data_IF_580512926205
#
_entry.id   IF_580512926205
#
_cell.length_a   1.000
_cell.length_b   1.000
_cell.length_c   1.000
_cell.angle_alpha   90.00
_cell.angle_beta   90.00
_cell.angle_gamma   90.00
#
_symmetry.space_group_name_H-M   'P 1'
#
loop_
_entity.id
_entity.type
_entity.pdbx_description
1 polymer ?
#
# COMPACT_ATOMS: atom_id res chain seq x y z
N UNK A 1 1.18 0.31 -9.08
CA UNK A 1 0.58 -0.81 -8.29
C UNK A 1 -0.38 -1.68 -8.23
N UNK A 2 -1.58 -1.52 -8.50
CA UNK A 2 -2.59 -2.47 -8.86
C UNK A 2 -3.58 -1.91 -10.78
N UNK A 3 -2.55 -1.94 -11.34
CA UNK A 3 -2.91 -1.89 -13.11
C UNK A 3 -4.62 -2.05 -13.42
N UNK A 4 -4.94 -3.21 -13.18
CA UNK A 4 -6.10 -3.56 -13.31
C UNK A 4 -7.36 -2.88 -12.54
N UNK A 5 -6.83 -1.98 -11.33
CA UNK A 5 -8.28 -1.14 -10.42
C UNK A 5 -7.80 -0.01 -10.34
N UNK A 6 -6.65 0.87 -11.93
CA UNK A 6 -6.42 2.13 -11.47
C UNK A 6 -7.44 3.10 -11.75
N UNK A 7 -8.46 2.70 -12.27
CA UNK A 7 -9.19 3.86 -12.82
C UNK A 7 -10.34 3.55 -10.99
N UNK A 8 -11.11 2.62 -11.21
CA UNK A 8 -11.41 2.37 -9.94
C UNK A 8 -10.74 2.69 -8.47
N UNK A 9 -9.56 3.03 -8.16
CA UNK A 9 -8.67 3.31 -7.32
C UNK A 9 -8.86 5.63 -7.60
N UNK A 10 -8.91 5.82 -8.47
CA UNK A 10 -8.96 6.75 -8.82
C UNK A 10 -10.40 7.72 -8.55
N UNK A 11 -11.84 6.48 -9.24
CA UNK A 11 -13.03 7.20 -8.47
C UNK A 11 -12.94 7.00 -6.97
N UNK A 12 -12.47 5.89 -6.25
CA UNK A 12 -12.82 6.25 -4.85
C UNK A 12 -11.95 7.21 -4.04
N UNK A 13 -10.96 7.25 -4.41
CA UNK A 13 -10.22 8.54 -4.04
C UNK A 13 -10.74 10.21 -4.49
N UNK A 14 -11.58 10.00 -5.36
CA UNK A 14 -12.98 11.56 -5.54
C UNK A 14 -14.01 11.55 -5.29
N UNK A 15 -14.28 9.85 -4.13
CA UNK A 15 -15.75 10.03 -3.84
C UNK A 15 -15.81 10.46 -2.56
N UNK A 16 -14.85 10.38 -1.76
CA UNK A 16 -14.46 10.95 -0.29
C UNK A 16 -14.97 9.79 0.39
N UNK A 17 -16.45 8.88 0.30
CA UNK A 17 -16.50 8.05 1.09
C UNK A 17 -15.79 6.53 1.47
N UNK A 18 -14.96 6.24 1.22
CA UNK A 18 -13.88 5.07 1.35
C UNK A 18 -12.69 5.52 1.90
N UNK A 19 -12.52 6.25 3.01
CA UNK A 19 -11.80 6.98 4.07
C UNK A 19 -11.31 5.96 4.39
N UNK A 20 -11.38 4.44 4.73
CA UNK A 20 -10.62 3.84 5.52
C UNK A 20 -10.01 2.65 4.36
N UNK A 21 -10.57 3.06 2.96
CA UNK A 21 -9.65 2.33 2.15
C UNK A 21 -8.21 3.12 1.30
N UNK A 22 -9.14 4.35 1.60
CA UNK A 22 -7.47 5.53 1.47
C UNK A 22 -6.78 5.57 2.61
N UNK A 23 -6.90 5.21 3.48
CA UNK A 23 -6.24 5.32 5.03
C UNK A 23 -5.37 4.40 4.73
N UNK A 24 -6.01 3.05 4.46
CA UNK A 24 -4.72 1.58 3.87
C UNK A 24 -4.02 2.33 2.81
N UNK A 25 -4.49 2.41 1.63
CA UNK A 25 -4.08 3.10 0.29
C UNK A 25 -2.39 4.11 0.69
N UNK A 26 -2.87 5.43 1.47
CA UNK A 26 -1.68 6.06 1.99
C UNK A 26 -0.45 5.13 2.79
N UNK A 27 -1.37 4.08 3.52
CA UNK A 27 -0.01 4.00 4.50
C UNK A 27 0.79 2.34 3.61
N UNK A 28 0.10 2.09 2.62
CA UNK A 28 0.92 0.88 1.92
C UNK A 28 1.71 2.20 0.70
N UNK A 29 1.53 3.19 0.49
CA UNK A 29 2.67 4.18 0.08
C UNK A 29 3.67 4.52 1.04
N UNK A 30 3.39 4.97 1.71
CA UNK A 30 4.37 5.34 3.20
C UNK A 30 5.13 4.08 3.43
N UNK A 31 4.93 3.14 3.47
CA UNK A 31 5.49 1.66 3.62
C UNK A 31 6.77 1.48 2.10
N UNK A 32 6.03 0.99 1.32
CA UNK A 32 6.59 1.59 -0.18
C UNK A 32 8.03 2.43 -0.66
N UNK A 33 7.75 3.91 0.20
CA UNK A 33 8.98 5.01 0.06
C UNK A 33 10.00 4.42 1.60
N UNK A 34 9.51 4.01 2.57
CA UNK A 34 10.03 3.62 3.36
C UNK A 34 11.05 2.36 3.08
N UNK A 35 10.27 1.96 3.07
CA UNK A 35 11.43 0.46 2.10
C UNK A 35 12.71 0.20 1.11
N UNK A 36 11.89 1.94 -0.04
CA UNK A 36 13.17 2.16 -0.54
C UNK A 36 13.76 2.86 -0.44
N UNK A 37 13.74 3.53 0.38
CA UNK A 37 14.60 4.82 0.99
C UNK A 37 16.02 3.62 1.67
N UNK A 38 15.51 2.53 2.66
CA UNK A 38 16.19 1.85 3.12
C UNK A 38 16.93 1.00 2.60
N UNK A 39 16.28 0.70 1.23
CA UNK A 39 17.22 -0.37 0.49
C UNK A 39 18.12 0.50 -0.20
N UNK A 40 17.84 1.99 -0.65
CA UNK A 40 18.65 2.59 -1.48
C UNK A 40 20.33 3.41 -0.92
N UNK A 41 20.05 3.34 0.37
CA UNK A 41 20.31 4.09 0.91
C UNK A 41 21.76 3.63 2.34
N UNK A 42 21.35 2.55 2.00
CA UNK A 42 22.15 1.25 3.15
C UNK A 42 22.59 2.02 4.41
N UNK A 43 21.59 2.65 5.01
CA UNK A 43 21.87 3.68 6.21
C UNK A 43 21.78 3.58 7.26
N UNK A 44 21.89 1.55 7.42
CA UNK A 44 22.14 1.58 8.54
C UNK A 44 20.95 0.50 9.37
N UNK A 45 19.96 0.83 7.88
CA UNK A 45 19.03 -0.28 8.21
C UNK A 45 18.98 -2.17 8.15
N UNK A 46 18.70 -2.78 9.27
CA UNK A 46 19.20 -4.20 9.32
C UNK A 46 17.88 -5.03 8.57
N UNK A 47 18.93 -6.25 7.82
CA UNK A 47 18.05 -7.01 6.88
C UNK A 47 16.63 -7.02 7.48
N UNK A 48 16.90 -7.56 8.71
CA UNK A 48 15.29 -7.78 10.01
C UNK A 48 14.64 -6.73 9.85
N UNK A 49 14.69 -5.31 10.13
CA UNK A 49 13.95 -4.34 9.71
C UNK A 49 13.24 -4.33 8.32
N UNK A 50 14.33 -4.48 7.30
CA UNK A 50 13.80 -4.22 5.77
C UNK A 50 12.41 -5.39 5.52
N UNK A 51 12.53 -6.57 6.52
CA UNK A 51 11.79 -7.37 6.23
C UNK A 51 10.39 -7.97 6.98
N UNK A 52 10.27 -7.40 8.01
CA UNK A 52 9.37 -6.33 8.87
C UNK A 52 8.70 -5.43 7.75
N UNK A 53 8.82 -4.44 7.47
CA UNK A 53 7.95 -3.40 6.92
C UNK A 53 7.86 -4.03 5.62
N UNK A 54 8.76 -5.31 4.61
CA UNK A 54 8.28 -5.40 3.01
C UNK A 54 6.43 -6.71 4.29
N UNK A 55 6.36 -7.68 4.80
CA UNK A 55 5.55 -8.35 5.51
C UNK A 55 4.48 -7.14 5.59
N UNK A 56 4.66 -6.25 6.65
CA UNK A 56 3.67 -5.61 6.89
C UNK A 56 2.96 -4.48 5.37
N UNK A 57 3.53 -4.65 4.51
CA UNK A 57 3.40 -3.70 2.94
C UNK A 57 2.42 -5.06 2.13
N UNK A 58 3.10 -6.19 2.12
CA UNK A 58 2.14 -7.47 1.90
C UNK A 58 0.85 -7.61 2.52
N UNK A 59 0.85 -7.05 3.85
CA UNK A 59 -0.28 -7.58 4.91
C UNK A 59 -1.33 -6.14 4.02
N UNK A 60 -1.24 -4.98 4.05
CA UNK A 60 -1.72 -3.94 3.75
C UNK A 60 -2.12 -4.00 2.11
N UNK A 61 -1.23 -4.59 1.08
CA UNK A 61 -1.51 -4.96 -0.24
C UNK A 61 -2.52 -5.87 0.04
N UNK A 62 -2.32 -7.24 1.06
CA UNK A 62 -3.96 -8.14 0.74
C UNK A 62 -5.08 -7.35 0.92
N UNK A 63 -5.28 -6.58 2.17
CA UNK A 63 -6.49 -6.23 2.64
C UNK A 63 -7.16 -4.80 1.49
N UNK A 64 -6.40 -4.68 0.61
CA UNK A 64 -6.49 -3.58 -0.13
C UNK A 64 -7.12 -4.19 -1.69
N UNK A 65 -6.27 -5.92 -1.66
CA UNK A 65 -7.13 -5.82 -3.09
C UNK A 65 -8.39 -6.53 -2.27
N UNK A 66 -8.46 -7.15 -1.22
CA UNK A 66 -9.99 -7.92 -0.83
C UNK A 66 -10.71 -6.72 -1.06
N UNK A 67 -10.58 -5.16 -0.68
CA UNK A 67 -11.64 -4.00 -0.52
C UNK A 67 -12.33 -3.70 -2.17
N UNK A 68 -10.46 -4.17 -3.20
CA UNK A 68 -11.18 -3.62 -4.62
C UNK A 68 -11.90 -4.22 -5.14
N UNK A 69 -11.41 -6.08 -4.79
CA UNK A 69 -12.58 -7.09 -5.29
C UNK A 69 -14.13 -6.96 -5.09
N UNK A 70 -13.98 -6.57 -3.87
CA UNK A 70 -15.39 -6.22 -3.11
C UNK A 70 -16.08 -5.18 -3.14
N UNK A 71 -15.34 -4.05 -4.21
CA UNK A 71 -15.62 -3.10 -4.67
C UNK A 71 -16.17 -2.88 -6.06
N UNK A 72 -15.24 -4.06 -6.78
CA UNK A 72 -15.80 -4.35 -8.59
C UNK A 72 -16.84 -4.98 -8.43
N UNK A 73 -16.86 -5.86 -7.37
CA UNK A 73 -18.58 -6.82 -7.84
C UNK A 73 -19.57 -6.02 -8.20
#
# INVERSE_FOLDING_TARGET
MFPEYRDLITRLKGEGSNARFLNLFEKHNELDHQITAMEGHDAGATHSEIETLKKEKLRIKDELYRHLKRVAH
#
